data_IF_850193306936
#
_entry.id   IF_850193306936
#
_cell.length_a   1.000
_cell.length_b   1.000
_cell.length_c   1.000
_cell.angle_alpha   90.00
_cell.angle_beta   90.00
_cell.angle_gamma   90.00
#
_symmetry.space_group_name_H-M   'P 1'
#
loop_
_entity.id
_entity.type
_entity.pdbx_description
1 polymer ?
#
# COMPACT_ATOMS: atom_id res chain seq x y z
N UNK A 1 -11.48 1.03 -13.58
CA UNK A 1 -10.97 -0.11 -12.76
C UNK A 1 -9.18 0.01 -12.64
N UNK A 2 -8.83 -0.59 -11.46
CA UNK A 2 -7.73 -0.77 -11.12
C UNK A 2 -6.51 -1.49 -11.90
N UNK A 3 -5.89 -0.61 -12.43
CA UNK A 3 -4.59 -1.48 -13.06
C UNK A 3 -3.24 -1.46 -13.08
N UNK A 4 -2.52 -2.28 -12.93
CA UNK A 4 -1.42 -2.30 -13.07
C UNK A 4 -0.41 -2.03 -14.30
N UNK A 5 -0.34 -0.77 -14.53
CA UNK A 5 0.57 -0.35 -15.92
C UNK A 5 1.64 -0.81 -15.97
N UNK A 6 2.43 -0.97 -15.00
CA UNK A 6 4.50 -1.50 -15.29
C UNK A 6 4.53 -2.60 -14.20
N UNK A 7 5.17 -3.15 -14.22
CA UNK A 7 5.59 -3.92 -12.70
C UNK A 7 7.18 -4.28 -13.57
N UNK A 8 8.22 -3.83 -12.23
CA UNK A 8 9.30 -3.79 -11.94
C UNK A 8 9.83 -4.74 -10.91
N UNK A 9 10.72 -5.42 -11.13
CA UNK A 9 11.30 -6.17 -9.66
C UNK A 9 12.90 -5.82 -9.85
N UNK A 10 13.32 -4.99 -8.44
CA UNK A 10 14.73 -4.51 -8.29
C UNK A 10 15.58 -5.68 -7.34
N UNK A 11 16.22 -6.28 -7.82
CA UNK A 11 16.91 -7.21 -6.68
C UNK A 11 18.18 -6.73 -6.15
N UNK A 12 18.17 -5.44 -6.18
CA UNK A 12 19.28 -4.75 -4.79
C UNK A 12 18.85 -3.02 -4.85
N UNK A 13 19.65 -2.49 -4.45
CA UNK A 13 19.40 -0.96 -4.14
C UNK A 13 19.43 -0.08 -5.35
N UNK A 14 18.53 0.50 -5.45
CA UNK A 14 17.70 1.39 -6.41
C UNK A 14 17.36 2.18 -6.19
N UNK A 15 16.50 3.48 -7.19
CA UNK A 15 16.48 4.67 -7.26
C UNK A 15 15.24 4.94 -6.27
N UNK A 16 14.59 3.52 -5.67
CA UNK A 16 13.48 3.82 -4.78
C UNK A 16 13.76 3.14 -3.25
N UNK A 17 14.98 2.56 -2.72
CA UNK A 17 15.01 1.82 -1.95
C UNK A 17 16.70 1.45 -1.78
N UNK A 18 17.20 1.39 -0.79
CA UNK A 18 19.13 0.69 -0.43
C UNK A 18 18.35 -0.77 -0.76
N UNK A 19 17.37 -1.49 -0.45
CA UNK A 19 17.27 -2.90 -0.45
C UNK A 19 15.90 -3.76 -1.97
N UNK A 20 16.34 -4.93 -1.99
CA UNK A 20 15.06 -4.98 -3.11
C UNK A 20 13.91 -4.58 -3.02
N UNK A 21 13.13 -4.70 -3.33
CA UNK A 21 11.61 -3.85 -3.88
C UNK A 21 10.97 -4.49 -5.38
N UNK A 22 9.50 -5.01 -5.02
CA UNK A 22 8.86 -4.49 -5.62
C UNK A 22 8.28 -3.49 -6.18
N UNK A 23 8.13 -2.50 -7.62
CA UNK A 23 7.88 -1.04 -7.72
C UNK A 23 6.57 -1.80 -9.13
N UNK A 24 5.58 -1.25 -9.08
CA UNK A 24 4.28 -0.87 -9.41
C UNK A 24 4.05 0.51 -9.96
N UNK A 25 3.39 0.79 -11.74
CA UNK A 25 2.94 1.70 -11.77
C UNK A 25 1.28 1.44 -11.87
N UNK A 26 0.51 2.07 -10.92
CA UNK A 26 -0.65 1.61 -10.44
C UNK A 26 -1.65 2.84 -10.86
N UNK A 27 -2.40 2.43 -11.91
CA UNK A 27 -3.51 3.13 -11.72
C UNK A 27 -4.64 2.52 -11.42
N UNK A 28 -5.44 3.47 -10.81
CA UNK A 28 -6.51 3.66 -9.67
C UNK A 28 -7.44 3.87 -10.00
N UNK A 29 -7.90 4.10 -10.99
CA UNK A 29 -8.72 4.82 -12.08
C UNK A 29 -9.98 5.53 -11.67
N UNK A 30 -11.55 5.53 -11.13
CA UNK A 30 -12.34 5.77 -10.42
C UNK A 30 -12.25 5.67 -8.64
N UNK A 31 -10.84 4.93 -8.16
CA UNK A 31 -10.48 4.95 -7.34
C UNK A 31 -9.82 6.28 -6.50
N UNK A 32 -9.83 6.88 -7.24
CA UNK A 32 -9.12 8.57 -7.10
C UNK A 32 -10.00 9.65 -6.64
N UNK A 33 -11.25 9.12 -6.84
CA UNK A 33 -12.22 10.07 -6.45
C UNK A 33 -13.29 9.36 -4.92
N UNK A 34 -12.88 7.96 -4.73
CA UNK A 34 -13.34 6.99 -3.92
C UNK A 34 -12.03 6.89 -2.82
N UNK A 35 -11.52 7.67 -2.21
CA UNK A 35 -10.30 6.71 -1.15
C UNK A 35 -10.92 6.02 0.05
N UNK A 36 -10.71 5.43 0.67
CA UNK A 36 -10.55 4.19 1.39
C UNK A 36 -12.19 5.05 2.29
N UNK A 37 -12.18 6.13 2.81
CA UNK A 37 -13.44 6.55 4.07
C UNK A 37 -14.62 6.78 2.97
N UNK A 38 -14.62 6.84 2.03
CA UNK A 38 -15.51 7.26 0.75
C UNK A 38 -16.19 5.67 0.58
N UNK A 39 -15.43 4.89 0.62
CA UNK A 39 -15.78 3.38 0.28
C UNK A 39 -16.84 2.82 1.60
N UNK A 40 -18.10 2.97 1.43
CA UNK A 40 -19.18 1.84 2.72
C UNK A 40 -18.06 1.01 3.01
N UNK A 41 -17.97 0.69 4.18
CA UNK A 41 -17.57 -0.69 5.10
C UNK A 41 -16.12 -1.55 4.44
N UNK A 42 -15.78 -0.35 3.60
CA UNK A 42 -14.08 -0.93 3.64
C UNK A 42 -13.21 -0.82 4.73
N UNK A 43 -13.11 0.12 5.69
CA UNK A 43 -12.41 0.09 7.02
C UNK A 43 -13.03 -1.87 7.75
N UNK A 44 -14.11 -1.45 8.02
CA UNK A 44 -14.30 -3.26 8.81
C UNK A 44 -14.21 -4.10 8.19
N UNK A 45 -14.56 -4.51 7.04
CA UNK A 45 -14.14 -5.39 6.00
C UNK A 45 -12.62 -5.87 5.80
N UNK A 46 -11.73 -4.72 5.68
CA UNK A 46 -10.65 -4.84 5.64
C UNK A 46 -10.17 -5.31 6.79
N UNK A 47 -10.00 -4.69 7.70
CA UNK A 47 -9.80 -5.42 9.34
C UNK A 47 -10.57 -6.78 9.69
N UNK A 48 -11.37 -7.28 9.35
CA UNK A 48 -12.12 -8.25 9.76
C UNK A 48 -11.10 -9.43 8.92
N UNK A 49 -10.74 -8.92 7.39
CA UNK A 49 -9.82 -10.11 6.42
C UNK A 49 -8.77 -10.34 6.77
N UNK A 50 -7.88 -9.20 7.35
CA UNK A 50 -6.57 -9.07 7.74
C UNK A 50 -6.44 -8.06 9.11
N UNK A 51 -6.99 -8.76 10.18
CA UNK A 51 -6.72 -7.91 11.86
C UNK A 51 -5.44 -8.23 12.04
N UNK A 52 -4.24 -8.36 11.56
CA UNK A 52 -2.77 -7.86 11.36
C UNK A 52 -2.53 -6.72 11.11
N UNK A 53 -3.21 -6.28 10.30
CA UNK A 53 -2.75 -5.02 9.62
C UNK A 53 -2.43 -3.52 11.24
N UNK A 54 -3.60 -4.59 12.15
CA UNK A 54 -3.44 -3.40 13.34
C UNK A 54 -1.92 -2.83 13.80
N UNK A 55 -1.35 -4.25 13.74
CA UNK A 55 0.47 -4.14 14.54
C UNK A 55 1.04 -3.95 13.28
N UNK A 56 0.43 -3.64 11.81
CA UNK A 56 1.54 -3.15 11.05
C UNK A 56 1.36 -1.47 11.52
N UNK A 57 2.72 -1.24 11.68
CA UNK A 57 3.59 0.27 12.10
C UNK A 57 3.04 1.13 10.82
N UNK A 58 2.55 2.07 10.31
CA UNK A 58 2.71 3.19 9.30
C UNK A 58 4.24 3.93 9.65
N UNK A 59 3.69 4.79 8.66
CA UNK A 59 5.07 5.94 9.38
C UNK A 59 4.79 7.16 10.09
N UNK A 60 3.50 6.31 10.95
CA UNK A 60 3.49 7.25 12.11
C UNK A 60 4.41 6.26 13.41
N UNK A 61 5.44 5.37 13.14
CA UNK A 61 6.01 4.69 13.79
C UNK A 61 5.33 4.16 15.30
N UNK A 62 3.89 3.99 15.30
CA UNK A 62 2.46 3.41 16.40
C UNK A 62 1.81 2.69 15.93
N UNK A 63 1.64 1.48 16.39
CA UNK A 63 0.77 0.13 16.10
C UNK A 63 -0.56 1.52 15.33
N UNK A 64 -1.42 0.76 15.14
CA UNK A 64 -2.55 1.41 14.06
C UNK A 64 -2.45 2.69 13.33
N UNK A 65 -1.16 3.35 13.22
CA UNK A 65 -1.22 3.93 12.22
C UNK A 65 -1.58 4.18 10.86
N UNK A 66 -1.55 2.77 10.38
CA UNK A 66 -2.13 2.94 9.02
C UNK A 66 -3.75 2.97 8.88
N UNK A 67 -4.32 2.29 9.99
CA UNK A 67 -5.72 1.87 10.45
C UNK A 67 -6.41 3.17 10.58
N UNK A 68 -5.47 4.53 11.08
CA UNK A 68 -6.27 5.68 11.22
C UNK A 68 -6.19 6.74 10.05
N UNK A 69 -5.08 6.26 9.17
CA UNK A 69 -5.09 7.01 7.65
C UNK A 69 -6.17 6.36 6.79
N UNK A 70 -6.41 5.09 7.29
CA UNK A 70 -7.47 3.78 6.59
C UNK A 70 -8.64 4.60 6.66
N UNK A 71 -9.41 5.24 8.13
CA UNK A 71 -10.34 5.93 8.71
C UNK A 71 -10.35 7.10 7.69
N UNK A 72 -9.37 7.93 8.53
CA UNK A 72 -9.20 9.21 7.68
C UNK A 72 -9.41 9.21 6.11
N UNK A 73 -9.42 8.56 5.47
CA UNK A 73 -9.06 8.55 3.99
C UNK A 73 -8.10 8.16 3.28
N UNK A 74 -7.41 7.72 2.81
CA UNK A 74 -6.20 6.97 1.96
C UNK A 74 -6.65 6.37 0.39
N UNK A 75 -5.50 6.64 -0.06
CA UNK A 75 -5.98 6.25 -1.59
C UNK A 75 -5.68 4.81 -1.97
N UNK A 76 -6.13 3.86 -2.54
CA UNK A 76 -5.74 2.37 -2.99
C UNK A 76 -4.41 2.02 -3.45
N UNK A 77 -3.67 2.69 -3.96
CA UNK A 77 -1.71 2.73 -3.98
C UNK A 77 -1.49 2.38 -2.85
N UNK A 78 -1.42 3.43 -1.28
CA UNK A 78 -1.20 3.28 -0.57
C UNK A 78 -2.35 2.00 0.62
N UNK A 79 -3.33 1.73 0.08
CA UNK A 79 -4.14 -0.14 0.70
C UNK A 79 -2.99 -0.71 -0.15
N UNK A 80 -2.75 -0.77 -1.01
CA UNK A 80 -2.07 -1.69 -1.74
C UNK A 80 -0.97 -2.13 -1.06
N UNK A 81 0.15 -0.97 -1.24
CA UNK A 81 1.13 -1.08 -0.42
C UNK A 81 1.21 -2.06 1.15
N UNK A 82 0.31 -1.68 2.07
CA UNK A 82 0.54 -1.87 3.23
C UNK A 82 -0.24 -3.66 2.85
N UNK A 83 -0.65 -3.81 2.58
CA UNK A 83 -1.81 -5.50 2.22
C UNK A 83 -0.67 -6.15 1.73
N UNK A 84 0.08 -5.66 0.70
CA UNK A 84 0.93 -6.51 -0.18
C UNK A 84 2.50 -6.79 1.19
N UNK A 85 2.72 -5.64 2.00
CA UNK A 85 3.72 -5.93 2.95
C UNK A 85 3.65 -6.77 4.03
N UNK A 86 2.36 -6.91 4.38
CA UNK A 86 1.27 -7.78 5.68
C UNK A 86 0.94 -9.26 4.98
N UNK A 87 0.39 -9.31 3.81
CA UNK A 87 0.46 -10.66 3.09
C UNK A 87 2.00 -11.70 3.08
N UNK A 88 2.77 -10.82 2.99
CA UNK A 88 4.07 -10.88 2.64
C UNK A 88 4.81 -11.26 4.43
N UNK A 89 4.30 -10.72 5.29
CA UNK A 89 4.73 -11.05 6.56
C UNK A 89 4.05 -12.26 7.63
N UNK A 90 2.68 -12.18 7.07
CA UNK A 90 1.75 -13.91 7.10
C UNK A 90 2.17 -14.93 6.70
N UNK A 91 3.09 -14.70 5.48
CA UNK A 91 3.37 -15.95 4.61
C UNK A 91 4.96 -15.85 5.17
N UNK A 92 5.61 -15.25 6.20
CA UNK A 92 6.65 -15.29 6.97
C UNK A 92 8.21 -14.24 6.13
N UNK A 93 7.61 -13.78 5.62
CA UNK A 93 8.47 -12.80 5.07
C UNK A 93 9.02 -11.39 5.86
N UNK A 94 9.60 -11.24 6.53
CA UNK A 94 10.11 -10.14 7.58
C UNK A 94 10.63 -8.82 6.87
N UNK A 95 9.08 -8.26 6.42
CA UNK A 95 9.10 -7.21 5.23
C UNK A 95 8.23 -5.82 5.94
N UNK A 96 8.53 -4.33 6.22
CA UNK A 96 8.02 -3.71 6.66
C UNK A 96 8.54 -2.11 5.77
N UNK A 97 8.97 -2.25 4.86
CA UNK A 97 9.38 -0.65 3.57
C UNK A 97 8.23 -0.79 2.91
N UNK A 98 7.38 0.51 2.51
CA UNK A 98 6.75 0.57 1.57
C UNK A 98 6.77 2.53 1.34
N UNK A 99 6.40 2.05 -0.36
CA UNK A 99 6.29 4.28 -0.49
C UNK A 99 5.51 3.83 -1.67
N UNK A 100 4.45 4.71 -1.62
CA UNK A 100 3.26 5.48 -2.52
C UNK A 100 3.73 6.66 -2.96
N UNK A 101 3.84 7.27 -3.80
CA UNK A 101 4.01 8.25 -4.53
C UNK A 101 3.37 8.77 -6.02
N UNK A 102 2.77 9.71 -6.22
CA UNK A 102 2.11 10.46 -7.39
C UNK A 102 3.15 9.90 -8.68
N UNK A 103 3.10 9.71 -9.53
CA UNK A 103 3.85 9.68 -10.95
C UNK A 103 3.79 10.98 -11.88
N UNK A 104 2.84 12.14 -11.21
CA UNK A 104 2.47 13.22 -12.08
C UNK A 104 1.04 13.39 -13.08
N UNK A 105 0.73 12.28 -13.08
CA UNK A 105 -0.49 11.63 -13.79
C UNK A 105 -1.55 11.48 -12.72
N UNK A 106 -2.96 11.94 -12.24
CA UNK A 106 -3.91 12.07 -11.74
C UNK A 106 -4.55 10.40 -11.99
N UNK A 107 -4.39 10.24 -9.99
CA UNK A 107 -5.07 8.43 -10.82
C UNK A 107 -3.88 7.34 -10.79
N UNK A 108 -3.07 7.94 -10.93
CA UNK A 108 -1.49 6.92 -11.31
C UNK A 108 -0.21 7.14 -9.94
N UNK A 109 -0.15 6.09 -9.15
CA UNK A 109 0.89 5.93 -8.18
C UNK A 109 2.15 4.89 -8.86
N UNK A 110 3.12 5.34 -8.45
CA UNK A 110 4.71 4.52 -8.08
C UNK A 110 4.01 3.62 -6.61
N UNK A 111 3.51 2.47 -6.87
CA UNK A 111 4.20 1.93 -5.55
C UNK A 111 4.80 1.05 -5.62
N UNK A 112 5.52 0.67 -4.39
CA UNK A 112 6.76 -0.06 -3.90
C UNK A 112 6.84 -0.57 -2.80
N UNK A 113 7.54 -1.44 -2.77
CA UNK A 113 7.13 -2.23 -1.07
C UNK A 113 8.32 -3.51 -1.38
N UNK A 114 8.77 -3.92 -0.20
CA UNK A 114 9.81 -4.57 0.02
C UNK A 114 9.33 -6.04 -0.23
N UNK A 115 10.29 -6.85 -0.51
CA UNK A 115 10.22 -8.55 -1.03
C UNK A 115 11.04 -9.25 -1.07
#
# INVERSE_FOLDING_TARGET
MLKIREKTIYRGPNVWARMPVIHYVLDIGELEERPSNKIPGFYEHLIELIPSLYEHGCSIGKPGGFLKRLREGTWMGHVLEHVALEIQNLAGAEVARGKTRSTGEKGVYNVTFQY
#
